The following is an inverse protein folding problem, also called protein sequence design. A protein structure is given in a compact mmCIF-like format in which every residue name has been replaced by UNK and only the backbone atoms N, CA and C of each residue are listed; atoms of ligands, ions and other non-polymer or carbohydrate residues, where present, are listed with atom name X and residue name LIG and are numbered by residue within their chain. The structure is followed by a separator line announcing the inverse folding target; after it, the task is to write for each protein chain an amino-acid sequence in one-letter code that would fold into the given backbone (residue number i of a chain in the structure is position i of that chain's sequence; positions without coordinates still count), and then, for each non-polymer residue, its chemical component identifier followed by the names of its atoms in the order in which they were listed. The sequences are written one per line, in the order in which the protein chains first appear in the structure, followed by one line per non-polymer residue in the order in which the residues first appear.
data_IF_333923787142
#
_entry.id   IF_333923787142
#
_cell.length_a   1.000
_cell.length_b   1.000
_cell.length_c   1.000
_cell.angle_alpha   90.00
_cell.angle_beta   90.00
_cell.angle_gamma   90.00
#
_symmetry.space_group_name_H-M   'P 1'
#
loop_
_entity.id
_entity.type
_entity.pdbx_description
1 polymer ?
#
# COMPACT_ATOMS: atom_id res chain seq x y z
N UNK A 1 36.04 51.44 -14.40
CA UNK A 1 36.51 49.88 -14.60
C UNK A 1 35.69 49.49 -15.58
N UNK A 2 36.03 49.35 -16.82
CA UNK A 2 35.58 48.16 -17.85
C UNK A 2 35.53 47.54 -18.60
N UNK A 3 35.03 45.60 -18.40
CA UNK A 3 35.35 44.69 -18.81
C UNK A 3 35.94 44.05 -19.93
N UNK A 4 37.12 43.66 -20.40
CA UNK A 4 37.50 42.92 -21.69
C UNK A 4 37.47 41.86 -21.62
N UNK A 5 36.58 40.81 -22.81
CA UNK A 5 36.55 39.58 -22.55
C UNK A 5 37.98 39.02 -22.79
N UNK A 6 37.64 37.67 -22.38
CA UNK A 6 38.01 36.59 -23.68
C UNK A 6 37.64 35.12 -23.41
N UNK A 7 37.39 34.38 -23.89
CA UNK A 7 36.66 33.30 -23.36
C UNK A 7 37.46 32.06 -23.99
N UNK A 8 37.85 30.75 -23.74
CA UNK A 8 38.46 29.07 -24.28
C UNK A 8 37.85 28.29 -23.26
N UNK A 9 37.02 27.12 -24.03
CA UNK A 9 36.32 26.10 -24.32
C UNK A 9 37.41 25.05 -22.90
N UNK A 10 36.80 24.18 -22.60
CA UNK A 10 36.68 22.83 -22.53
C UNK A 10 36.59 21.88 -21.13
N UNK A 11 35.33 21.09 -20.78
CA UNK A 11 35.54 19.66 -21.16
C UNK A 11 35.20 19.13 -19.47
N UNK A 12 33.87 18.70 -18.90
CA UNK A 12 33.81 17.40 -18.12
C UNK A 12 34.78 17.09 -17.02
N UNK A 13 34.14 16.79 -16.16
CA UNK A 13 34.04 15.56 -15.33
C UNK A 13 33.76 15.71 -13.94
N UNK A 14 32.41 14.82 -13.38
CA UNK A 14 32.06 13.90 -12.50
C UNK A 14 32.86 14.28 -10.84
N UNK A 15 31.73 15.72 -10.30
CA UNK A 15 31.98 15.08 -8.83
C UNK A 15 30.65 14.13 -8.55
N UNK A 16 31.69 13.05 -8.02
CA UNK A 16 31.05 11.50 -7.33
C UNK A 16 29.97 12.10 -6.20
N UNK A 17 29.06 11.69 -6.38
CA UNK A 17 28.03 11.63 -4.70
C UNK A 17 27.80 9.84 -4.70
N UNK A 18 28.29 9.81 -3.37
CA UNK A 18 28.54 8.17 -3.07
C UNK A 18 27.35 7.77 -3.36
N UNK A 19 26.85 6.53 -3.72
CA UNK A 19 26.15 5.65 -3.77
C UNK A 19 26.03 4.48 -2.64
N UNK A 20 25.20 5.38 -1.74
CA UNK A 20 24.95 4.68 -0.93
C UNK A 20 23.91 4.05 -0.93
N UNK A 21 23.99 2.32 -0.94
CA UNK A 21 22.87 1.58 -0.82
C UNK A 21 23.52 -0.01 -0.79
N UNK A 22 23.73 -0.36 0.26
CA UNK A 22 23.96 -1.66 0.66
C UNK A 22 22.96 -1.39 2.02
N UNK A 23 21.97 -1.57 1.52
CA UNK A 23 20.84 -2.43 2.30
C UNK A 23 20.31 -3.59 1.57
N UNK A 24 21.04 -4.95 2.47
CA UNK A 24 20.54 -5.75 1.94
C UNK A 24 18.90 -6.22 2.02
N UNK A 25 18.52 -6.30 1.03
CA UNK A 25 17.04 -6.76 1.20
C UNK A 25 17.12 -8.50 1.44
N UNK A 26 17.03 -8.91 2.94
CA UNK A 26 17.33 -10.01 3.07
C UNK A 26 15.84 -10.55 2.03
N UNK A 27 16.07 -11.68 0.94
CA UNK A 27 15.10 -12.09 0.48
C UNK A 27 14.17 -13.46 1.16
N UNK A 28 13.26 -12.76 2.09
CA UNK A 28 12.66 -13.49 2.57
C UNK A 28 11.16 -14.68 1.57
N UNK A 29 11.67 -15.31 0.99
CA UNK A 29 11.66 -16.14 0.37
C UNK A 29 10.33 -16.80 1.38
N UNK A 30 8.92 -16.09 1.68
CA UNK A 30 8.15 -16.83 2.08
C UNK A 30 7.01 -17.49 0.55
N UNK A 31 7.20 -18.80 0.12
CA UNK A 31 6.21 -19.40 -0.62
C UNK A 31 4.85 -19.06 -0.48
N UNK A 32 4.37 -18.66 -1.67
CA UNK A 32 2.89 -18.32 -2.08
C UNK A 32 2.44 -19.95 -1.87
N UNK A 33 1.74 -20.11 -0.93
CA UNK A 33 0.45 -20.99 -0.36
C UNK A 33 -0.66 -20.38 -1.48
N UNK A 34 -0.78 -20.69 -2.69
CA UNK A 34 -2.26 -20.80 -3.18
C UNK A 34 -3.33 -21.70 -2.85
N UNK A 35 -3.88 -21.88 -2.00
CA UNK A 35 -5.37 -22.15 -1.49
C UNK A 35 -5.65 -22.18 -0.15
N UNK A 36 -5.92 -21.79 0.18
CA UNK A 36 -6.25 -21.37 1.92
C UNK A 36 -7.76 -21.47 2.04
N UNK A 37 -8.35 -22.66 2.51
CA UNK A 37 -9.81 -22.37 2.92
C UNK A 37 -10.47 -21.75 3.52
N UNK A 38 -9.77 -20.69 3.78
CA UNK A 38 -9.96 -19.63 5.15
C UNK A 38 -10.40 -18.42 4.01
N UNK A 39 -10.32 -18.28 2.96
CA UNK A 39 -11.18 -16.73 2.50
C UNK A 39 -12.70 -16.65 2.06
N UNK A 40 -13.21 -17.73 1.30
CA UNK A 40 -14.25 -18.13 1.65
C UNK A 40 -15.28 -17.53 2.47
N UNK A 41 -14.50 -17.90 3.66
CA UNK A 41 -15.18 -17.71 5.39
C UNK A 41 -15.23 -16.42 5.80
N UNK A 42 -13.83 -15.92 5.27
CA UNK A 42 -13.60 -14.72 5.87
C UNK A 42 -14.92 -13.38 4.45
N UNK A 43 -15.48 -13.60 4.08
CA UNK A 43 -16.30 -12.73 3.19
C UNK A 43 -17.53 -12.94 3.69
N UNK A 44 -17.79 -14.07 4.40
CA UNK A 44 -19.36 -13.93 4.78
C UNK A 44 -19.12 -14.15 6.80
N UNK A 45 -18.25 -13.15 7.18
CA UNK A 45 -18.39 -12.84 8.66
C UNK A 45 -19.34 -11.65 9.07
N UNK A 46 -20.21 -11.96 9.80
CA UNK A 46 -20.82 -10.90 10.14
C UNK A 46 -19.55 -9.92 10.84
N UNK A 47 -20.42 -8.74 10.90
CA UNK A 47 -19.82 -7.83 12.04
C UNK A 47 -19.76 -8.01 13.37
N UNK A 48 -20.83 -8.51 13.61
CA UNK A 48 -20.68 -8.99 15.08
C UNK A 48 -19.72 -10.06 15.49
N UNK A 49 -19.40 -11.87 14.04
CA UNK A 49 -18.59 -12.40 14.07
C UNK A 49 -16.57 -11.89 14.51
N UNK A 50 -16.69 -10.93 13.72
CA UNK A 50 -15.54 -9.89 13.62
C UNK A 50 -15.50 -9.23 15.01
N UNK A 51 -16.00 -8.79 15.40
CA UNK A 51 -16.35 -8.55 16.80
C UNK A 51 -15.57 -9.18 17.69
N UNK A 52 -16.00 -10.19 17.40
CA UNK A 52 -15.66 -11.10 18.92
C UNK A 52 -13.90 -11.80 18.48
N UNK A 53 -13.65 -11.60 17.43
CA UNK A 53 -12.24 -12.42 16.80
C UNK A 53 -11.40 -12.11 17.82
N UNK A 54 -10.70 -12.89 17.93
CA UNK A 54 -9.25 -12.15 19.14
C UNK A 54 -7.53 -13.32 18.34
N UNK A 55 -6.56 -12.41 18.40
CA UNK A 55 -5.22 -12.23 17.51
C UNK A 55 -4.40 -12.38 18.81
N UNK A 56 -3.25 -13.37 18.18
CA UNK A 56 -2.02 -13.22 18.68
C UNK A 56 -1.50 -12.37 18.91
N UNK A 57 -0.96 -11.98 17.35
CA UNK A 57 -0.29 -10.46 17.28
C UNK A 57 -0.76 -9.30 16.34
N UNK A 58 -0.07 -8.30 16.57
CA UNK A 58 -0.84 -7.24 15.57
C UNK A 58 -0.11 -7.94 13.74
N UNK A 59 0.09 -8.68 13.68
CA UNK A 59 0.41 -8.95 12.17
C UNK A 59 -0.27 -9.75 11.66
N UNK A 60 -1.22 -10.38 12.84
CA UNK A 60 -1.98 -11.70 12.44
C UNK A 60 -3.75 -10.87 11.95
N UNK A 61 -3.74 -9.48 13.01
CA UNK A 61 -4.71 -8.53 12.72
C UNK A 61 -4.99 -8.10 11.60
N UNK A 62 -3.62 -7.80 11.09
CA UNK A 62 -3.12 -7.24 9.64
C UNK A 62 -3.67 -7.73 8.65
N UNK A 63 -3.26 -9.20 8.65
CA UNK A 63 -3.62 -10.68 7.43
C UNK A 63 -4.70 -10.37 7.49
N UNK A 64 -5.26 -10.52 8.50
CA UNK A 64 -7.03 -11.02 8.27
C UNK A 64 -7.92 -9.74 7.66
N UNK A 65 -7.25 -8.36 7.74
CA UNK A 65 -8.27 -7.07 7.75
C UNK A 65 -7.51 -6.79 6.07
N UNK A 66 -6.60 -7.54 5.76
CA UNK A 66 -6.07 -7.19 4.21
C UNK A 66 -6.94 -7.98 3.65
N UNK A 67 -6.83 -9.15 4.02
CA UNK A 67 -8.03 -10.29 3.01
C UNK A 67 -9.07 -9.99 3.51
N UNK A 68 -9.79 -9.75 4.25
CA UNK A 68 -11.58 -9.34 4.25
C UNK A 68 -11.38 -7.76 3.41
N UNK A 69 -10.49 -6.82 3.13
CA UNK A 69 -10.26 -5.80 2.51
C UNK A 69 -10.46 -6.39 0.85
N UNK A 70 -9.64 -7.70 1.51
CA UNK A 70 -9.21 -8.07 -1.06
C UNK A 70 -11.20 -8.29 -1.30
N UNK A 71 -11.55 -8.93 -0.34
CA UNK A 71 -12.78 -9.61 -0.59
C UNK A 71 -13.77 -8.24 -0.88
N UNK A 72 -13.32 -7.46 -0.40
CA UNK A 72 -14.89 -5.79 0.00
C UNK A 72 -13.99 -5.35 -1.25
N UNK A 73 -13.12 -5.51 -2.62
CA UNK A 73 -12.29 -4.54 -2.97
C UNK A 73 -11.87 -3.03 -2.63
N UNK A 74 -11.52 -3.08 -1.65
CA UNK A 74 -10.42 -2.04 -1.03
C UNK A 74 -9.08 -2.25 -0.65
N UNK A 75 -8.28 -1.30 -0.70
CA UNK A 75 -7.17 -1.38 0.05
C UNK A 75 -6.82 -0.73 0.90
N UNK A 76 -5.91 -1.90 1.99
CA UNK A 76 -5.55 -1.14 3.83
C UNK A 76 -4.17 -0.81 3.57
N UNK A 77 -4.45 0.46 4.97
CA UNK A 77 -2.81 0.81 5.03
C UNK A 77 -2.75 0.88 7.18
N UNK A 78 -1.54 1.17 7.25
CA UNK A 78 -1.56 1.03 8.97
C UNK A 78 -1.65 2.20 9.14
N UNK A 79 -2.25 2.59 10.16
CA UNK A 79 -2.75 3.61 10.42
C UNK A 79 -2.00 3.68 12.40
N UNK A 80 -3.32 4.00 12.68
CA UNK A 80 -2.27 4.01 14.24
C UNK A 80 -1.33 2.79 15.15
N UNK A 81 -0.60 3.04 15.57
CA UNK A 81 -0.12 2.13 16.54
C UNK A 81 0.26 2.46 18.40
N UNK A 82 -0.18 1.69 18.81
CA UNK A 82 0.06 2.46 20.51
C UNK A 82 0.97 1.34 20.71
N UNK A 83 1.97 1.55 22.02
CA UNK A 83 2.94 0.44 22.31
C UNK A 83 2.83 1.02 24.02
N UNK A 84 2.93 -0.24 24.45
CA UNK A 84 3.72 -0.15 26.08
C UNK A 84 5.06 0.34 26.10
N UNK A 85 5.30 1.21 27.29
CA UNK A 85 7.15 1.71 28.08
C UNK A 85 7.85 0.17 27.66
N UNK A 86 7.51 -0.97 27.35
CA UNK A 86 8.11 -2.46 26.97
C UNK A 86 8.23 -2.29 25.52
N UNK A 87 7.58 -1.46 24.65
CA UNK A 87 7.50 -1.52 23.17
C UNK A 87 6.78 -2.52 23.08
N UNK A 88 5.95 -3.59 23.57
CA UNK A 88 5.03 -4.39 23.10
C UNK A 88 3.44 -3.32 22.85
N UNK A 89 2.82 -3.75 21.35
CA UNK A 89 1.39 -3.30 20.90
C UNK A 89 0.68 -3.63 21.70
N UNK A 90 0.49 -2.61 22.49
CA UNK A 90 -1.08 -2.62 23.29
C UNK A 90 -2.75 -2.52 22.15
N UNK A 91 -2.07 -1.55 21.23
CA UNK A 91 -3.03 -1.28 20.16
C UNK A 91 -2.91 -1.08 18.50
N UNK A 92 -3.30 -2.05 17.70
CA UNK A 92 -3.72 -1.32 16.32
C UNK A 92 -5.11 -1.07 15.57
N UNK A 93 -4.68 -0.01 14.93
CA UNK A 93 -5.72 0.56 14.06
C UNK A 93 -5.10 0.48 12.92
N UNK A 94 -6.38 0.22 11.62
CA UNK A 94 -6.50 -0.49 10.37
C UNK A 94 -7.04 0.34 9.36
N UNK A 95 -7.11 1.24 8.64
CA UNK A 95 -7.83 1.77 7.78
C UNK A 95 -7.80 1.26 6.49
N UNK A 96 -9.00 2.23 5.57
CA UNK A 96 -8.77 1.76 3.74
C UNK A 96 -7.91 3.47 3.61
N UNK A 97 -6.89 2.35 2.44
CA UNK A 97 -5.77 3.48 1.72
C UNK A 97 -6.76 5.01 1.19
N UNK A 98 -8.08 4.83 1.03
CA UNK A 98 -9.09 5.86 0.22
C UNK A 98 -9.24 6.59 1.64
N UNK A 99 -9.03 6.22 3.41
CA UNK A 99 -9.85 7.03 3.87
C UNK A 99 -9.20 8.15 4.33
N UNK A 100 -9.89 9.26 4.71
CA UNK A 100 -9.43 10.42 4.86
C UNK A 100 -9.80 11.63 3.60
N UNK A 101 -10.12 12.98 4.21
CA UNK A 101 -10.18 14.07 3.16
C UNK A 101 -8.56 14.59 3.04
N UNK A 102 -8.16 14.85 1.76
CA UNK A 102 -7.37 15.23 1.02
C UNK A 102 -7.78 17.28 1.34
N UNK A 103 -7.27 18.29 2.42
CA UNK A 103 -7.63 19.42 2.02
C UNK A 103 -7.89 19.50 0.95
N UNK A 104 -8.68 20.29 0.08
CA UNK A 104 -8.90 21.18 -1.12
C UNK A 104 -7.55 22.11 -1.03
N UNK A 105 -6.58 22.00 -1.59
CA UNK A 105 -5.27 22.60 -1.60
C UNK A 105 -6.01 23.76 -3.04
N UNK A 106 -6.20 24.52 -2.81
CA UNK A 106 -6.95 25.95 -3.12
C UNK A 106 -6.30 26.09 -4.70
N UNK A 107 -7.18 26.63 -4.93
CA UNK A 107 -7.29 27.16 -6.53
C UNK A 107 -5.53 28.28 -7.23
N UNK A 108 -4.98 27.96 -7.35
CA UNK A 108 -3.65 28.42 -8.04
C UNK A 108 -3.65 28.59 -9.44
N UNK A 109 -4.58 29.31 -9.99
CA UNK A 109 -4.87 29.16 -11.81
C UNK A 109 -3.45 29.07 -12.65
N UNK A 110 -2.47 28.53 -12.48
CA UNK A 110 -1.48 28.75 -13.37
C UNK A 110 -0.57 27.06 -13.18
N UNK A 111 -1.30 26.27 -13.61
CA UNK A 111 -0.70 24.87 -13.19
C UNK A 111 -0.94 24.32 -14.57
N UNK A 112 0.04 23.80 -15.45
CA UNK A 112 0.20 23.11 -16.85
C UNK A 112 -0.02 21.92 -17.06
N UNK A 113 -0.67 21.12 -15.52
CA UNK A 113 -1.63 19.77 -15.41
C UNK A 113 -2.08 19.74 -15.18
N UNK A 114 -3.83 19.24 -15.27
CA UNK A 114 -4.69 18.76 -14.17
C UNK A 114 -4.42 18.42 -12.83
N UNK A 115 -5.50 18.97 -12.46
CA UNK A 115 -5.38 18.80 -10.94
C UNK A 115 -5.63 17.17 -10.44
N UNK A 116 -4.62 16.38 -10.21
CA UNK A 116 -4.86 14.91 -9.82
C UNK A 116 -6.40 14.79 -10.21
N UNK A 117 -7.02 13.80 -10.39
CA UNK A 117 -8.43 14.12 -9.72
C UNK A 117 -8.92 13.27 -8.46
N UNK A 118 -9.55 13.80 -7.18
CA UNK A 118 -10.06 13.38 -6.23
C UNK A 118 -10.67 12.18 -6.10
N UNK A 119 -9.50 11.32 -6.31
CA UNK A 119 -9.68 9.28 -6.31
C UNK A 119 -10.11 9.47 -4.40
N UNK A 120 -9.99 10.43 -3.73
CA UNK A 120 -10.28 9.94 -2.27
C UNK A 120 -11.30 9.99 -1.73
N UNK A 121 -12.53 8.83 -1.78
CA UNK A 121 -13.80 8.84 -1.50
C UNK A 121 -13.87 8.73 0.08
N UNK A 122 -14.44 9.08 0.84
CA UNK A 122 -14.41 9.39 2.42
C UNK A 122 -15.08 7.70 2.77
N UNK A 123 -14.12 6.36 2.68
CA UNK A 123 -13.94 6.19 3.34
C UNK A 123 -13.88 5.58 4.67
N UNK A 124 -15.06 5.24 5.66
CA UNK A 124 -15.20 5.02 6.94
C UNK A 124 -14.75 3.57 7.27
N UNK A 125 -14.27 2.54 6.27
CA UNK A 125 -13.67 1.16 6.61
C UNK A 125 -12.48 1.16 7.53
N UNK A 126 -12.73 0.84 8.69
CA UNK A 126 -11.53 0.29 9.73
C UNK A 126 -12.01 -0.56 10.28
N UNK A 127 -10.54 -0.90 11.05
CA UNK A 127 -10.47 -2.21 12.28
C UNK A 127 -9.73 -1.89 13.30
N UNK A 128 -9.99 -1.73 14.16
CA UNK A 128 -8.97 -1.18 15.86
C UNK A 128 -9.28 -2.86 16.60
N UNK A 129 -7.87 -2.89 17.23
CA UNK A 129 -7.86 -3.64 17.59
C UNK A 129 -6.81 -4.20 18.85
N UNK A 130 -6.92 -3.98 20.42
CA UNK A 130 -6.32 -3.72 21.88
C UNK A 130 -6.30 -5.09 22.33
N UNK A 131 -4.86 -5.62 23.13
CA UNK A 131 -4.65 -5.78 23.92
C UNK A 131 -5.78 -6.16 24.83
N UNK A 132 -5.90 -7.62 24.82
CA UNK A 132 -6.46 -7.73 26.42
C UNK A 132 -5.52 -8.48 27.31
N UNK A 133 -5.47 -7.76 28.49
CA UNK A 133 -4.02 -8.17 29.00
C UNK A 133 -4.41 -9.22 30.18
N UNK A 134 -5.56 -10.04 30.00
CA UNK A 134 -6.30 -11.10 30.59
C UNK A 134 -5.67 -12.92 29.69
N UNK A 135 -5.66 -12.62 28.80
CA UNK A 135 -5.68 -13.64 27.72
C UNK A 135 -4.20 -13.57 26.70
N UNK A 136 -4.11 -12.20 26.61
CA UNK A 136 -2.93 -11.87 26.37
C UNK A 136 -2.59 -11.92 24.43
N UNK A 137 -4.37 -11.90 24.03
CA UNK A 137 -4.28 -11.62 22.99
C UNK A 137 -5.26 -10.19 22.57
N UNK A 138 -4.95 -9.70 21.03
CA UNK A 138 -5.48 -8.72 20.13
C UNK A 138 -7.08 -8.88 20.30
N UNK A 139 -8.01 -8.24 20.88
CA UNK A 139 -9.45 -8.16 20.40
C UNK A 139 -9.57 -7.19 19.81
N UNK A 140 -10.90 -7.30 18.91
CA UNK A 140 -11.35 -6.51 18.04
C UNK A 140 -12.20 -5.33 19.15
N UNK A 141 -12.14 -3.79 19.30
CA UNK A 141 -12.81 -3.28 19.77
C UNK A 141 -14.03 -2.75 18.86
N UNK A 142 -13.38 -2.04 17.94
CA UNK A 142 -14.05 -1.26 17.19
C UNK A 142 -13.91 -1.33 15.86
N UNK A 143 -15.12 -2.24 14.90
CA UNK A 143 -14.99 -2.63 13.35
C UNK A 143 -16.53 -1.58 12.40
N UNK A 144 -15.86 -0.84 11.52
CA UNK A 144 -16.61 -0.05 10.33
C UNK A 144 -16.87 -0.86 8.98
N UNK A 145 -17.70 -1.34 8.93
CA UNK A 145 -17.78 -1.89 7.41
C UNK A 145 -18.41 -1.13 6.24
N UNK A 146 -17.82 -0.83 5.18
CA UNK A 146 -17.81 -0.01 4.29
C UNK A 146 -19.37 0.31 4.05
N UNK A 147 -19.31 1.31 3.40
CA UNK A 147 -20.48 1.70 2.60
C UNK A 147 -20.56 3.05 1.92
N UNK A 148 -19.33 2.90 1.17
CA UNK A 148 -19.53 3.69 0.00
C UNK A 148 -18.31 3.90 -1.03
N UNK A 149 -17.83 2.84 -1.49
CA UNK A 149 -17.02 3.08 -3.06
C UNK A 149 -17.79 1.98 -3.85
N UNK A 150 -18.05 2.66 -5.33
CA UNK A 150 -18.95 2.34 -6.45
C UNK A 150 -17.64 0.68 -6.45
N UNK A 151 -17.94 -0.26 -6.25
CA UNK A 151 -17.12 -1.50 -6.45
C UNK A 151 -16.37 -1.64 -7.78
N UNK A 152 -15.09 -1.62 -7.22
CA UNK A 152 -14.20 -1.92 -8.54
C UNK A 152 -14.44 -3.02 -8.93
N UNK A 153 -14.08 -2.82 -10.32
CA UNK A 153 -14.25 -4.27 -11.22
C UNK A 153 -12.83 -5.28 -10.73
N UNK A 154 -13.15 -6.88 -9.65
CA UNK A 154 -12.30 -7.32 -9.64
C UNK A 154 -10.60 -7.53 -10.81
N UNK A 155 -10.72 -7.14 -11.77
CA UNK A 155 -9.62 -7.20 -12.69
C UNK A 155 -8.51 -5.91 -12.09
N UNK A 156 -9.33 -5.04 -12.02
CA UNK A 156 -8.62 -3.61 -11.29
C UNK A 156 -8.01 -3.50 -10.30
N UNK A 157 -8.36 -4.36 -8.90
CA UNK A 157 -8.17 -4.82 -8.05
C UNK A 157 -6.37 -5.64 -7.92
N UNK A 158 -6.11 -6.36 -8.58
CA UNK A 158 -5.05 -6.63 -9.16
C UNK A 158 -3.92 -5.90 -9.60
N UNK A 159 -4.44 -4.74 -10.21
CA UNK A 159 -3.42 -3.66 -10.23
C UNK A 159 -3.44 -2.77 -9.47
N UNK A 160 -3.71 -2.42 -8.33
CA UNK A 160 -3.28 -1.47 -7.10
C UNK A 160 -2.03 -2.38 -6.65
N UNK A 161 -1.12 -1.40 -6.18
CA UNK A 161 0.17 -1.67 -5.80
C UNK A 161 0.45 -2.45 -4.83
N UNK A 162 -0.25 -2.51 -3.77
CA UNK A 162 -0.63 -2.92 -2.19
C UNK A 162 -0.82 -4.42 -2.80
N UNK A 163 -1.51 -4.58 -3.89
CA UNK A 163 -1.90 -6.02 -4.16
C UNK A 163 -1.77 -6.53 -5.56
N UNK A 164 -0.64 -5.91 -6.03
CA UNK A 164 -0.37 -6.49 -7.50
C UNK A 164 0.84 -7.53 -7.52
N UNK A 165 1.06 -8.56 -6.96
CA UNK A 165 1.88 -9.48 -7.28
C UNK A 165 2.37 -10.02 -8.11
N UNK A 166 3.24 -9.79 -9.37
CA UNK A 166 3.62 -10.10 -10.14
C UNK A 166 4.27 -11.40 -10.21
N UNK A 167 3.97 -12.44 -11.37
CA UNK A 167 4.29 -13.83 -11.59
C UNK A 167 6.06 -13.81 -11.53
N UNK A 168 6.42 -14.87 -10.89
CA UNK A 168 8.38 -14.77 -12.01
C UNK A 168 8.04 -15.17 -13.46
N UNK A 169 7.20 -15.62 -14.36
CA UNK A 169 6.65 -14.71 -15.59
C UNK A 169 6.44 -13.44 -16.07
N UNK A 170 5.77 -12.78 -15.17
CA UNK A 170 5.02 -11.06 -15.24
C UNK A 170 6.70 -10.63 -15.09
N UNK A 171 7.23 -10.68 -14.14
CA UNK A 171 8.79 -10.19 -14.33
C UNK A 171 9.77 -9.93 -15.09
N UNK A 172 9.92 -11.62 -16.00
CA UNK A 172 10.41 -11.71 -17.15
C UNK A 172 9.99 -11.26 -17.79
N UNK A 173 8.69 -10.88 -18.18
CA UNK A 173 8.05 -10.33 -19.55
C UNK A 173 8.20 -8.68 -19.10
N UNK A 174 8.10 -7.81 -18.48
CA UNK A 174 8.53 -6.99 -17.38
C UNK A 174 9.54 -6.71 -18.18
N UNK A 175 10.81 -6.99 -17.27
CA UNK A 175 12.43 -6.76 -18.06
C UNK A 175 12.13 -6.92 -19.53
N UNK A 176 11.66 -8.34 -20.21
CA UNK A 176 12.35 -8.17 -22.15
C UNK A 176 11.47 -6.54 -22.37
N UNK A 177 10.20 -5.95 -21.56
CA UNK A 177 9.72 -5.04 -22.81
C UNK A 177 10.62 -3.74 -22.07
N UNK A 178 11.25 -3.58 -20.72
CA UNK A 178 11.80 -3.22 -20.39
C UNK A 178 13.57 -3.05 -21.61
N UNK A 179 14.26 -3.81 -21.41
CA UNK A 179 14.93 -4.38 -22.97
C UNK A 179 14.63 -3.96 -23.86
N UNK A 180 13.84 -3.59 -24.76
CA UNK A 180 13.41 -3.46 -25.59
C UNK A 180 12.51 -2.03 -26.04
N UNK A 181 12.87 -1.45 -24.68
CA UNK A 181 12.93 0.48 -24.65
C UNK A 181 11.50 0.61 -24.39
N UNK A 182 10.49 -0.28 -23.83
CA UNK A 182 8.91 0.10 -23.48
C UNK A 182 9.04 1.21 -22.02
N UNK A 183 8.83 2.28 -21.89
CA UNK A 183 8.96 3.06 -20.80
C UNK A 183 8.41 2.13 -19.40
N UNK A 184 9.32 2.17 -18.18
CA UNK A 184 9.05 1.63 -17.11
C UNK A 184 6.92 1.61 -16.96
N UNK A 185 6.92 3.07 -16.81
CA UNK A 185 5.39 3.52 -16.91
C UNK A 185 4.36 3.13 -18.13
N UNK A 186 4.89 2.53 -18.76
CA UNK A 186 3.30 1.58 -19.68
C UNK A 186 3.53 0.12 -19.48
N UNK A 187 4.79 -0.85 -18.90
CA UNK A 187 5.02 -1.95 -19.10
C UNK A 187 3.80 -2.79 -18.01
N UNK A 188 3.38 -2.04 -17.07
CA UNK A 188 2.01 -2.42 -16.50
C UNK A 188 0.74 -2.93 -17.43
N UNK A 189 0.76 -1.78 -18.54
CA UNK A 189 -0.80 -1.67 -19.54
C UNK A 189 -0.24 -2.95 -20.38
N UNK A 190 0.79 -3.25 -20.60
CA UNK A 190 0.98 -4.07 -21.68
C UNK A 190 1.22 -5.64 -21.09
N UNK A 191 0.58 -5.84 -19.43
CA UNK A 191 0.86 -7.36 -19.12
C UNK A 191 -0.64 -7.10 -18.15
N UNK A 192 -1.61 -6.19 -18.56
CA UNK A 192 -3.03 -6.65 -17.92
C UNK A 192 -4.05 -7.03 -18.99
N UNK A 193 -3.03 -7.95 -20.32
CA UNK A 193 -4.32 -8.49 -20.85
C UNK A 193 -4.69 -9.83 -20.82
#
# INVERSE_FOLDING_TARGET
MGPSDSNSFGTNSDEEFPRGDDLDFLDDDSEADEDRPQDKRIAELSREDIMQLQFTDEEAVYRFYKTYAMTHDFAVRLDEVRRDSDGCVIMRQIVCNQAGLRKEEVEKDERIRDHRPLTQSCCRARIHARLDRKIYKLKVILFYEEQSHGLVDPLDVSIIPEYCTFSVSDKAQAKNLHDIGIRTCHILGYLAT
#
